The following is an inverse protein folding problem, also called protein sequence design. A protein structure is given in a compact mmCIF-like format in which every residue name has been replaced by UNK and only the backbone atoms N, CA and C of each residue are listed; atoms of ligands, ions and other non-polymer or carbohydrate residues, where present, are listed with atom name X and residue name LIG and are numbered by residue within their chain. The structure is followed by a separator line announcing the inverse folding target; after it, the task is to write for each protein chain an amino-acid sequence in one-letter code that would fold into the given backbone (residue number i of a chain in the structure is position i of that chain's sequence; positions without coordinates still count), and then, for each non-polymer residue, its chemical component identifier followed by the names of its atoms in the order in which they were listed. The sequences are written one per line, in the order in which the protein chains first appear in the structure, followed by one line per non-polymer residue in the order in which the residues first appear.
data_IF_149492539735
#
_entry.id   IF_149492539735
#
_cell.length_a   1.000
_cell.length_b   1.000
_cell.length_c   1.000
_cell.angle_alpha   90.00
_cell.angle_beta   90.00
_cell.angle_gamma   90.00
#
_symmetry.space_group_name_H-M   'P 1'
#
loop_
_entity.id
_entity.type
_entity.pdbx_description
1 polymer ?
#
# COMPACT_ATOMS: atom_id res chain seq x y z
N UNK A 1 13.99 13.35 0.51
CA UNK A 1 13.41 12.45 1.34
C UNK A 1 13.31 12.23 2.64
N UNK A 2 15.09 12.13 3.60
CA UNK A 2 15.48 12.60 4.89
C UNK A 2 15.15 13.77 5.47
N UNK A 3 15.24 15.04 4.88
CA UNK A 3 14.93 16.36 5.20
C UNK A 3 13.10 16.83 5.44
N UNK A 4 12.60 15.94 4.40
CA UNK A 4 11.22 16.17 4.24
C UNK A 4 10.31 15.33 5.48
N UNK A 5 11.14 14.23 5.90
CA UNK A 5 10.12 13.35 6.91
C UNK A 5 10.72 13.98 8.48
N UNK A 6 11.75 14.87 8.34
CA UNK A 6 12.24 16.23 9.70
C UNK A 6 11.49 17.23 9.22
N UNK A 7 11.05 17.99 8.75
CA UNK A 7 10.23 18.85 8.31
C UNK A 7 8.78 18.57 9.00
N UNK A 8 8.35 17.22 8.50
CA UNK A 8 6.65 16.63 8.84
C UNK A 8 6.72 15.90 9.95
N UNK A 9 7.26 15.85 10.76
CA UNK A 9 7.22 15.42 12.11
C UNK A 9 7.28 13.54 11.95
N UNK A 10 7.63 13.22 10.97
CA UNK A 10 7.59 12.04 10.74
C UNK A 10 8.57 11.03 11.04
N UNK A 11 8.59 10.15 12.18
CA UNK A 11 9.36 8.85 13.29
C UNK A 11 10.32 8.48 11.57
N UNK A 12 11.33 8.84 11.56
CA UNK A 12 12.16 7.63 10.59
C UNK A 12 12.77 6.55 11.80
N UNK A 13 12.33 5.52 11.47
CA UNK A 13 12.88 4.18 11.41
C UNK A 13 14.08 3.97 10.90
N UNK A 14 15.19 4.07 10.72
CA UNK A 14 16.24 3.35 9.82
C UNK A 14 16.57 2.19 10.21
N UNK A 15 16.02 1.40 9.54
CA UNK A 15 16.68 0.02 9.56
C UNK A 15 17.81 -0.24 8.92
N UNK A 16 18.66 -0.65 9.72
CA UNK A 16 20.32 -1.54 8.98
C UNK A 16 20.06 -2.85 7.86
N UNK A 17 20.33 -2.25 6.76
CA UNK A 17 20.13 -3.60 6.03
C UNK A 17 20.74 -5.13 6.14
N UNK A 18 19.79 -5.93 6.09
CA UNK A 18 20.20 -7.30 6.60
C UNK A 18 21.34 -8.03 5.69
N UNK A 19 22.16 -8.20 6.32
CA UNK A 19 23.67 -8.96 5.78
C UNK A 19 23.51 -10.40 5.12
N UNK A 20 23.16 -10.52 3.44
CA UNK A 20 23.14 -11.52 3.27
C UNK A 20 22.84 -11.23 1.21
N UNK A 21 23.16 -12.01 0.67
CA UNK A 21 22.81 -12.50 -0.92
C UNK A 21 21.78 -12.64 -1.17
N UNK A 22 20.88 -11.74 -1.52
CA UNK A 22 19.62 -12.65 -2.34
C UNK A 22 18.79 -11.78 -1.14
N UNK A 23 17.75 -11.98 -2.00
CA UNK A 23 16.07 -12.14 -1.18
C UNK A 23 15.81 -12.40 0.03
N UNK A 24 16.06 -12.00 0.85
CA UNK A 24 15.84 -11.92 2.06
C UNK A 24 13.88 -11.33 2.81
N UNK A 25 13.05 -12.36 3.24
CA UNK A 25 11.99 -12.28 3.83
C UNK A 25 11.91 -11.19 4.84
N UNK A 26 11.82 -10.20 5.01
CA UNK A 26 11.52 -9.56 6.11
C UNK A 26 9.79 -9.67 6.56
N UNK A 27 10.12 -10.04 8.16
CA UNK A 27 8.71 -10.27 8.85
C UNK A 27 8.09 -8.83 8.65
N UNK A 28 6.27 -9.29 8.37
CA UNK A 28 5.45 -7.90 7.90
C UNK A 28 5.84 -7.24 6.77
N UNK A 29 6.99 -7.13 6.44
CA UNK A 29 7.07 -6.05 4.54
C UNK A 29 5.98 -6.69 3.93
N UNK A 30 5.48 -7.88 3.62
CA UNK A 30 4.41 -8.18 2.73
C UNK A 30 3.73 -7.61 2.96
N UNK A 31 2.92 -6.88 4.37
CA UNK A 31 1.79 -6.25 4.71
C UNK A 31 1.32 -4.81 4.15
N UNK A 32 2.99 -4.38 3.94
CA UNK A 32 2.94 -2.77 3.18
C UNK A 32 2.82 -3.46 1.42
N UNK A 33 3.68 -4.30 1.26
CA UNK A 33 3.72 -4.62 -0.37
C UNK A 33 2.15 -5.30 -0.88
N UNK A 34 1.23 -5.78 0.01
CA UNK A 34 -0.02 -6.43 -0.33
C UNK A 34 -1.02 -4.84 -0.44
N UNK A 35 -1.20 -4.22 0.30
CA UNK A 35 -1.54 -3.18 0.71
C UNK A 35 -1.47 -2.36 -0.81
N UNK A 36 0.04 -2.11 -1.12
CA UNK A 36 0.25 -1.23 -2.26
C UNK A 36 -0.46 -2.40 -3.87
N UNK A 37 0.21 -3.33 -3.33
CA UNK A 37 -0.55 -4.14 -5.04
C UNK A 37 -2.29 -4.17 -4.81
N UNK A 38 -2.93 -3.96 -3.63
CA UNK A 38 -4.20 -3.72 -3.90
C UNK A 38 -5.07 -2.15 -4.21
N UNK A 39 -3.94 -0.84 -4.03
CA UNK A 39 -3.71 0.18 -4.28
C UNK A 39 -3.24 0.14 -6.21
N UNK A 40 -2.20 -0.47 -6.54
CA UNK A 40 -2.19 -0.81 -7.75
C UNK A 40 -2.92 -1.45 -8.88
N UNK A 41 -4.05 -2.11 -8.56
CA UNK A 41 -5.04 -2.49 -8.53
C UNK A 41 -6.54 -1.35 -9.28
N UNK A 42 -6.19 -0.36 -8.59
CA UNK A 42 -7.33 0.37 -9.04
C UNK A 42 -6.24 1.79 -9.96
N UNK A 43 -6.72 1.51 -10.79
CA UNK A 43 -6.24 2.23 -12.21
C UNK A 43 -6.14 3.59 -11.95
N UNK A 44 -6.75 4.68 -11.25
CA UNK A 44 -6.51 6.00 -11.37
C UNK A 44 -5.34 6.14 -10.37
N UNK A 45 -5.07 5.33 -9.78
CA UNK A 45 -3.90 5.64 -8.91
C UNK A 45 -2.36 5.05 -9.11
N UNK A 46 -2.82 4.73 -10.99
CA UNK A 46 -1.67 4.51 -11.48
C UNK A 46 -0.33 5.64 -11.39
N UNK A 47 -0.88 6.81 -11.94
CA UNK A 47 -0.24 7.68 -12.00
C UNK A 47 -0.98 9.09 -11.46
N UNK A 48 0.31 10.10 -10.97
CA UNK A 48 -0.47 11.15 -10.01
C UNK A 48 -1.42 12.10 -11.17
N UNK A 49 -2.03 12.44 -10.97
CA UNK A 49 -2.98 12.55 -11.94
C UNK A 49 -3.80 14.45 -11.10
N UNK A 50 -3.52 14.31 -10.21
CA UNK A 50 -4.06 15.40 -8.90
C UNK A 50 -2.83 16.22 -9.19
N UNK A 51 -3.35 17.66 -8.58
CA UNK A 51 -2.41 18.64 -8.44
C UNK A 51 -2.02 18.84 -7.36
N UNK A 52 -3.49 18.35 -6.61
CA UNK A 52 -3.28 18.78 -4.90
C UNK A 52 -3.18 17.62 -3.55
N UNK A 53 -3.11 17.31 -3.13
CA UNK A 53 -2.26 16.38 -2.13
C UNK A 53 -3.85 15.81 -1.54
N UNK A 54 -4.36 17.09 -1.21
CA UNK A 54 -5.74 16.69 -0.40
C UNK A 54 -6.79 15.48 -1.35
N UNK A 55 -6.49 15.76 -2.83
CA UNK A 55 -7.49 15.34 -4.19
C UNK A 55 -6.55 14.10 -3.68
N UNK A 56 -5.40 13.68 -4.15
CA UNK A 56 -4.52 12.35 -3.84
C UNK A 56 -5.14 11.62 -2.92
N UNK A 57 -4.72 12.32 -1.68
CA UNK A 57 -5.32 11.62 -0.59
C UNK A 57 -7.10 10.71 -0.13
N UNK A 58 -7.95 11.80 -0.62
CA UNK A 58 -9.13 11.38 -0.89
C UNK A 58 -9.58 9.98 -2.00
N UNK A 59 -8.67 10.23 -3.16
CA UNK A 59 -8.68 8.82 -3.97
C UNK A 59 -8.01 7.66 -3.25
N UNK A 60 -6.54 8.07 -2.37
CA UNK A 60 -6.42 6.33 -1.67
C UNK A 60 -7.77 5.98 -0.87
N UNK A 61 -8.28 6.88 -0.35
CA UNK A 61 -9.02 6.48 0.90
C UNK A 61 -10.08 6.08 -0.01
N UNK A 62 -10.74 6.63 -1.33
CA UNK A 62 -11.90 6.02 -2.35
C UNK A 62 -11.56 4.71 -2.66
N UNK A 63 -10.31 4.39 -2.98
CA UNK A 63 -9.74 3.26 -3.23
C UNK A 63 -10.00 1.86 -1.82
N UNK A 64 -9.17 2.38 -0.68
CA UNK A 64 -9.44 1.67 0.30
C UNK A 64 -11.01 1.52 0.62
N UNK A 65 -11.90 1.90 0.82
CA UNK A 65 -13.33 2.04 0.82
C UNK A 65 -13.64 1.12 0.18
N UNK A 66 -13.58 1.04 -1.34
CA UNK A 66 -13.78 0.22 -2.24
C UNK A 66 -13.28 -1.09 -2.25
N UNK A 67 -12.15 -1.33 -1.46
CA UNK A 67 -11.98 -2.52 -1.50
C UNK A 67 -12.50 -3.39 0.16
N UNK A 68 -12.84 -2.47 0.66
CA UNK A 68 -13.51 -2.76 1.67
C UNK A 68 -15.23 -3.02 1.69
N UNK A 69 -15.67 -2.61 0.97
CA UNK A 69 -17.09 -3.35 0.85
C UNK A 69 -17.45 -4.21 -0.30
N UNK A 70 -15.77 -4.15 -1.48
CA UNK A 70 -15.80 -5.18 -2.17
C UNK A 70 -15.67 -6.82 -1.50
N UNK A 71 -15.14 -6.48 -0.15
CA UNK A 71 -14.54 -7.84 0.60
C UNK A 71 -16.23 -7.82 1.34
N UNK A 72 -16.91 -7.20 1.94
CA UNK A 72 -17.80 -7.00 2.43
C UNK A 72 -19.24 -7.89 1.89
N UNK A 73 -19.19 -7.23 0.58
CA UNK A 73 -20.14 -7.77 -0.74
C UNK A 73 -19.73 -9.20 -0.64
N UNK A 74 -18.35 -9.95 -0.36
CA UNK A 74 -18.26 -11.04 -1.16
C UNK A 74 -17.10 -11.55 -0.40
N UNK A 75 -17.87 -11.76 0.95
CA UNK A 75 -16.67 -12.60 1.95
C UNK A 75 -16.12 -13.82 1.70
N UNK A 76 -16.93 -14.27 0.77
CA UNK A 76 -16.70 -15.99 0.73
C UNK A 76 -15.91 -15.89 -0.61
N UNK A 77 -15.40 -15.44 -1.17
CA UNK A 77 -14.39 -15.29 -2.68
C UNK A 77 -12.78 -15.88 -2.89
N UNK A 78 -12.87 -16.71 -1.72
CA UNK A 78 -11.78 -17.74 -1.42
C UNK A 78 -12.69 -19.12 -1.04
N UNK A 79 -13.14 -19.31 -1.77
CA UNK A 79 -13.29 -21.26 -1.67
C UNK A 79 -13.27 -21.54 -2.93
N UNK A 80 -13.26 -21.41 -4.21
CA UNK A 80 -12.62 -21.67 -5.30
C UNK A 80 -11.59 -22.44 -5.14
N UNK A 81 -11.60 -23.43 -5.88
CA UNK A 81 -10.08 -24.51 -5.63
C UNK A 81 -9.96 -23.42 -6.88
N UNK A 82 -8.57 -23.59 -6.65
CA UNK A 82 -7.93 -23.24 -8.21
C UNK A 82 -8.02 -24.63 -9.21
N UNK A 83 -8.65 -24.59 -10.35
CA UNK A 83 -8.56 -25.38 -11.56
C UNK A 83 -7.74 -26.49 -11.54
#
# INVERSE_FOLDING_TARGET
MLLACFLLGLTLIIVRRIAGTGFIVLPRRWVVERTLGWLGRFRRLSKDYEELPEVSETMITLATIRLMLHRLAHPNRKRLPSP
#
